data_IF_421626707038
#
_entry.id   IF_421626707038
#
_cell.length_a   1.000
_cell.length_b   1.000
_cell.length_c   1.000
_cell.angle_alpha   90.00
_cell.angle_beta   90.00
_cell.angle_gamma   90.00
#
_symmetry.space_group_name_H-M   'P 1'
#
loop_
_entity.id
_entity.type
_entity.pdbx_description
1 polymer ?
#
# COMPACT_ATOMS: atom_id res chain seq x y z
N UNK A 1 -17.19 3.77 17.02
CA UNK A 1 -17.66 2.98 16.16
C UNK A 1 -17.55 1.66 15.86
N UNK A 2 -18.78 0.63 16.51
CA UNK A 2 -17.85 -0.74 16.34
C UNK A 2 -17.79 -1.84 14.97
N UNK A 3 -16.09 -1.96 15.37
CA UNK A 3 -16.54 -3.33 14.49
C UNK A 3 -17.04 -4.18 14.10
N UNK A 4 -17.37 -4.42 12.73
CA UNK A 4 -18.50 -5.59 12.50
C UNK A 4 -17.42 -6.92 13.20
N UNK A 5 -17.44 -8.11 13.44
CA UNK A 5 -17.09 -9.58 13.64
C UNK A 5 -17.94 -10.44 12.86
N UNK A 6 -17.76 -11.27 11.98
CA UNK A 6 -18.02 -12.34 11.85
C UNK A 6 -17.36 -13.84 11.59
N UNK A 7 -17.84 -14.50 11.33
CA UNK A 7 -17.15 -16.03 11.08
C UNK A 7 -17.56 -16.34 10.00
N UNK A 8 -16.37 -17.05 9.32
CA UNK A 8 -16.28 -17.78 7.57
C UNK A 8 -17.28 -18.81 8.18
N UNK A 9 -17.81 -19.06 7.19
CA UNK A 9 -18.89 -20.39 7.30
C UNK A 9 -18.81 -20.85 6.01
N UNK A 10 -18.02 -20.24 4.82
CA UNK A 10 -17.93 -20.95 3.71
C UNK A 10 -17.09 -20.73 2.86
N UNK A 11 -16.50 -21.71 1.66
CA UNK A 11 -15.55 -21.04 0.53
C UNK A 11 -15.88 -20.07 -0.25
N UNK A 12 -17.14 -20.11 -0.36
CA UNK A 12 -17.33 -18.93 -1.65
C UNK A 12 -17.75 -17.44 -1.21
N UNK A 13 -17.68 -16.92 0.21
CA UNK A 13 -17.57 -16.06 0.22
C UNK A 13 -16.19 -14.78 0.12
N UNK A 14 -15.91 -14.71 -1.32
CA UNK A 14 -15.24 -13.52 -1.60
C UNK A 14 -15.51 -12.43 -1.15
N UNK A 15 -16.41 -12.18 -1.03
CA UNK A 15 -17.01 -10.42 -0.66
C UNK A 15 -17.54 -10.25 1.07
N UNK A 16 -16.62 -10.53 1.84
CA UNK A 16 -16.98 -9.94 3.03
C UNK A 16 -17.11 -8.38 3.84
N UNK A 17 -17.67 -8.21 4.30
CA UNK A 17 -18.21 -7.07 4.80
C UNK A 17 -16.92 -6.35 5.82
N UNK A 18 -16.58 -5.59 5.51
CA UNK A 18 -15.58 -4.79 6.31
C UNK A 18 -15.65 -5.18 7.68
N UNK A 19 -14.66 -5.24 8.50
CA UNK A 19 -14.77 -5.99 9.96
C UNK A 19 -13.66 -6.93 10.27
N UNK A 20 -13.77 -7.76 11.15
CA UNK A 20 -12.71 -9.06 11.84
C UNK A 20 -13.79 -9.76 10.93
N UNK A 21 -12.51 -10.99 10.78
CA UNK A 21 -12.93 -12.34 10.48
C UNK A 21 -12.57 -13.64 11.10
N UNK A 22 -13.59 -14.37 11.42
CA UNK A 22 -13.02 -15.49 12.53
C UNK A 22 -12.93 -16.76 11.36
N UNK A 23 -11.97 -17.17 10.64
CA UNK A 23 -11.34 -18.42 10.24
C UNK A 23 -11.10 -19.69 10.88
N UNK A 24 -10.19 -20.58 9.96
CA UNK A 24 -9.99 -21.57 11.11
C UNK A 24 -8.85 -21.84 10.71
N UNK A 25 -7.89 -20.66 10.42
CA UNK A 25 -6.59 -20.62 10.27
C UNK A 25 -5.87 -18.97 11.07
N UNK A 26 -7.11 -18.62 11.35
CA UNK A 26 -6.81 -17.12 11.71
C UNK A 26 -7.72 -15.92 12.21
N UNK A 27 -7.56 -14.64 12.80
CA UNK A 27 -8.24 -14.14 12.50
C UNK A 27 -7.53 -12.87 11.55
N UNK A 28 -8.98 -12.91 10.58
CA UNK A 28 -7.95 -11.59 9.96
C UNK A 28 -9.27 -9.73 9.70
N UNK A 29 -8.55 -9.16 8.91
CA UNK A 29 -9.37 -7.84 8.76
C UNK A 29 -9.83 -7.59 7.40
N UNK A 30 -10.69 -7.92 7.04
CA UNK A 30 -11.64 -7.15 6.05
C UNK A 30 -11.36 -5.08 5.49
N UNK A 31 -11.00 -4.77 5.01
CA UNK A 31 -11.33 -3.80 4.58
C UNK A 31 -11.49 -3.10 3.24
N UNK A 32 -12.87 -2.35 3.22
CA UNK A 32 -12.73 -1.73 1.42
C UNK A 32 -12.96 -0.42 1.76
N UNK A 33 -12.14 -0.09 0.77
CA UNK A 33 -12.39 1.56 0.00
C UNK A 33 -12.99 1.63 -1.40
N UNK A 34 -13.36 2.86 -2.03
CA UNK A 34 -13.45 3.17 -3.33
C UNK A 34 -12.75 2.16 -4.54
N UNK A 35 -11.36 2.38 -3.76
CA UNK A 35 -10.21 2.02 -4.61
C UNK A 35 -9.51 0.39 -4.78
N UNK A 36 -9.83 -0.28 -3.54
CA UNK A 36 -9.18 -1.21 -3.27
C UNK A 36 -10.35 -2.30 -1.83
N UNK A 37 -10.42 -3.54 -2.57
CA UNK A 37 -10.41 -4.36 -1.12
C UNK A 37 -9.50 -5.08 -0.69
N UNK A 38 -9.15 -5.30 0.65
CA UNK A 38 -7.89 -6.03 1.53
C UNK A 38 -8.51 -6.74 2.36
N UNK A 39 -7.99 -8.18 2.58
CA UNK A 39 -8.47 -9.07 3.15
C UNK A 39 -6.94 -9.19 4.12
N UNK A 40 -6.68 -8.94 5.33
CA UNK A 40 -5.41 -9.28 6.16
C UNK A 40 -4.91 -9.59 6.87
N UNK A 41 -4.24 -10.90 7.66
CA UNK A 41 -3.81 -11.67 8.52
C UNK A 41 -3.93 -10.46 9.65
N UNK A 42 -4.67 -10.48 10.89
CA UNK A 42 -4.24 -9.71 12.16
C UNK A 42 -3.81 -10.85 13.00
N UNK A 43 -4.12 -12.30 13.67
CA UNK A 43 -3.54 -13.49 14.07
C UNK A 43 -3.84 -14.79 13.37
N UNK A 44 -2.69 -15.52 13.68
CA UNK A 44 -2.57 -17.13 12.96
C UNK A 44 -3.40 -17.80 14.37
N UNK A 45 -4.41 -18.55 14.09
CA UNK A 45 -4.83 -19.22 15.26
C UNK A 45 -5.87 -21.08 14.81
N UNK A 46 -5.92 -21.57 15.23
CA UNK A 46 -6.27 -22.79 14.43
C UNK A 46 -7.55 -23.29 15.32
N UNK A 47 -8.80 -22.99 14.09
CA UNK A 47 -10.41 -23.09 15.02
C UNK A 47 -10.74 -24.58 14.27
N UNK A 48 -10.75 -25.55 15.04
CA UNK A 48 -11.55 -26.15 14.12
C UNK A 48 -12.90 -26.03 13.70
N UNK A 49 -13.52 -26.48 12.63
CA UNK A 49 -15.02 -26.75 11.53
C UNK A 49 -15.05 -25.77 10.58
N UNK A 50 -14.11 -24.15 10.84
CA UNK A 50 -14.45 -23.24 9.99
C UNK A 50 -13.23 -23.21 8.76
N UNK A 51 -13.78 -22.63 7.27
CA UNK A 51 -12.97 -22.32 6.68
C UNK A 51 -11.74 -21.37 6.74
N UNK A 52 -10.54 -21.99 6.32
CA UNK A 52 -9.50 -21.25 6.27
C UNK A 52 -9.38 -20.36 5.33
N UNK A 53 -8.72 -19.18 5.24
CA UNK A 53 -8.38 -17.89 4.57
C UNK A 53 -7.04 -17.54 4.41
N UNK A 54 -7.18 -17.06 3.26
CA UNK A 54 -5.79 -16.62 2.58
C UNK A 54 -6.03 -14.82 2.35
N UNK A 55 -4.80 -14.35 2.92
CA UNK A 55 -4.44 -12.47 2.68
C UNK A 55 -5.19 -12.49 1.06
N UNK A 56 -5.71 -11.39 0.97
CA UNK A 56 -5.87 -11.05 -0.62
C UNK A 56 -6.09 -9.77 -0.69
N UNK A 57 -5.74 -9.15 -1.80
CA UNK A 57 -5.86 -7.85 -2.41
C UNK A 57 -6.43 -7.68 -3.57
N UNK A 58 -7.13 -6.57 -4.12
CA UNK A 58 -7.96 -6.38 -5.11
C UNK A 58 -7.99 -4.93 -5.13
N UNK A 59 -7.26 -4.18 -6.14
CA UNK A 59 -7.16 -2.99 -6.77
C UNK A 59 -9.16 -2.92 -7.53
N UNK A 60 -9.99 -2.66 -7.25
CA UNK A 60 -11.59 -1.71 -7.59
C UNK A 60 -11.18 -0.66 -9.09
N UNK A 61 -10.20 -0.09 -9.18
CA UNK A 61 -10.17 0.63 -10.04
C UNK A 61 -9.02 0.45 -11.18
N UNK A 62 -8.91 1.03 -12.36
CA UNK A 62 -7.81 0.79 -13.07
C UNK A 62 -6.56 1.41 -12.33
N UNK A 63 -5.38 0.32 -12.40
CA UNK A 63 -3.63 0.59 -12.20
C UNK A 63 -3.36 2.03 -12.44
N UNK A 64 -2.61 2.63 -11.48
CA UNK A 64 -2.13 3.58 -11.95
C UNK A 64 -1.16 3.97 -13.68
N UNK A 65 -1.44 4.61 -14.05
CA UNK A 65 -1.45 4.76 -15.65
C UNK A 65 0.27 4.92 -15.88
N UNK A 66 0.74 4.40 -16.89
CA UNK A 66 2.05 4.71 -17.28
C UNK A 66 2.40 5.71 -17.51
N UNK A 67 2.09 6.74 -17.63
CA UNK A 67 2.46 8.42 -17.92
C UNK A 67 2.42 9.03 -16.79
N UNK A 68 1.67 8.46 -15.36
CA UNK A 68 1.94 9.28 -14.41
C UNK A 68 2.92 8.48 -13.55
N UNK A 69 3.15 6.77 -13.70
CA UNK A 69 4.33 5.93 -12.99
C UNK A 69 5.69 7.04 -13.66
N UNK A 70 5.40 7.26 -15.11
CA UNK A 70 6.92 7.75 -15.61
C UNK A 70 7.20 9.39 -15.08
N UNK A 71 5.71 9.80 -14.79
CA UNK A 71 5.60 10.91 -14.34
C UNK A 71 6.75 11.38 -12.75
N UNK A 72 6.46 10.19 -12.21
CA UNK A 72 6.74 10.18 -10.46
C UNK A 72 8.70 9.74 -10.56
N UNK A 73 8.67 8.62 -11.38
CA UNK A 73 9.79 7.96 -11.93
C UNK A 73 10.81 9.24 -11.94
N UNK A 74 10.82 10.12 -13.17
CA UNK A 74 11.61 11.40 -13.94
C UNK A 74 11.71 12.19 -12.76
N UNK A 75 10.61 12.61 -11.85
CA UNK A 75 10.36 13.51 -10.78
C UNK A 75 11.73 12.44 -9.41
N UNK A 76 11.50 11.86 -9.35
CA UNK A 76 12.79 10.95 -8.23
C UNK A 76 14.03 11.32 -8.92
N UNK A 77 14.01 10.89 -9.96
CA UNK A 77 15.34 10.59 -11.02
C UNK A 77 15.98 12.20 -11.05
N UNK A 78 15.32 13.28 -10.62
CA UNK A 78 15.29 14.38 -10.69
C UNK A 78 16.65 15.34 -9.82
N UNK A 79 15.87 14.29 -8.71
CA UNK A 79 16.61 15.08 -7.29
C UNK A 79 16.33 13.50 -6.30
N UNK A 80 17.89 12.53 -6.96
CA UNK A 80 17.76 11.41 -6.48
C UNK A 80 18.47 10.94 -5.24
N UNK A 81 19.02 11.87 -4.44
CA UNK A 81 19.70 12.29 -3.18
C UNK A 81 18.41 12.14 -1.88
N UNK A 82 17.40 13.14 -2.52
CA UNK A 82 16.17 13.40 -1.73
C UNK A 82 15.54 12.24 -1.43
N UNK A 83 15.22 12.13 0.29
CA UNK A 83 13.22 11.07 -0.14
C UNK A 83 12.21 12.64 -0.88
N UNK A 84 11.03 11.79 -1.28
CA UNK A 84 9.88 12.34 -2.29
C UNK A 84 8.83 12.02 -1.74
N UNK A 85 7.95 12.34 -1.34
CA UNK A 85 6.66 12.28 -1.26
C UNK A 85 5.55 12.24 -2.05
N UNK A 86 4.66 11.58 -2.72
CA UNK A 86 3.52 11.62 -3.61
C UNK A 86 2.50 10.73 -2.63
N UNK A 87 1.01 11.80 -2.87
CA UNK A 87 -0.06 11.02 -2.72
C UNK A 87 -1.09 10.67 -4.07
N UNK A 88 -1.60 9.69 -4.48
CA UNK A 88 -2.20 9.31 -5.42
C UNK A 88 -3.89 9.30 -4.74
N UNK A 89 -4.91 9.89 -5.66
CA UNK A 89 -6.13 10.45 -5.29
C UNK A 89 -6.76 9.44 -6.79
N UNK A 90 -7.99 8.88 -6.39
CA UNK A 90 -9.18 8.44 -7.61
C UNK A 90 -9.55 9.58 -7.17
N UNK A 91 -9.73 9.78 -8.64
CA UNK A 91 -11.19 11.29 -9.13
C UNK A 91 -12.20 10.69 -9.35
N UNK A 92 -12.64 9.49 -9.65
CA UNK A 92 -13.91 8.53 -10.16
C UNK A 92 -13.37 8.46 -11.69
N UNK A 93 -12.95 8.83 -12.07
CA UNK A 93 -12.19 8.86 -13.68
C UNK A 93 -11.14 8.26 -13.94
N UNK A 94 -10.10 8.62 -13.07
CA UNK A 94 -8.51 8.24 -12.92
C UNK A 94 -7.94 8.81 -11.97
N UNK A 95 -6.57 8.47 -11.83
CA UNK A 95 -5.80 9.22 -11.00
C UNK A 95 -5.22 10.49 -10.76
N UNK A 96 -4.70 11.06 -9.59
CA UNK A 96 -4.61 12.41 -9.48
C UNK A 96 -2.96 12.22 -8.52
N UNK A 97 -2.02 12.95 -9.18
CA UNK A 97 -0.97 12.71 -8.53
C UNK A 97 -0.34 14.04 -7.62
N UNK A 98 -0.52 13.98 -6.66
CA UNK A 98 0.21 15.18 -5.97
C UNK A 98 1.28 14.78 -5.39
N UNK A 99 2.36 15.87 -5.67
CA UNK A 99 3.83 15.98 -4.83
C UNK A 99 3.79 17.13 -4.04
N UNK A 100 2.93 16.84 -2.31
CA UNK A 100 3.37 18.24 -1.96
C UNK A 100 4.13 18.83 -2.03
N UNK A 101 4.09 20.46 -1.48
CA UNK A 101 5.20 21.35 -0.90
C UNK A 101 5.91 20.51 0.38
N UNK A 102 6.99 20.10 0.13
CA UNK A 102 7.55 19.15 1.38
C UNK A 102 9.01 19.82 1.33
N UNK A 103 9.33 19.38 2.94
CA UNK A 103 10.63 20.09 3.52
C UNK A 103 11.22 18.04 3.34
N UNK A 104 12.36 17.90 2.15
CA UNK A 104 12.69 16.75 2.32
C UNK A 104 14.70 16.82 2.76
N UNK A 105 14.90 15.65 3.26
CA UNK A 105 16.31 15.58 3.44
C UNK A 105 16.46 13.60 2.84
N UNK A 106 17.61 13.37 2.52
CA UNK A 106 18.14 12.45 2.27
C UNK A 106 17.60 11.21 2.94
N UNK A 107 17.06 11.21 4.24
CA UNK A 107 16.36 10.17 5.37
C UNK A 107 15.20 10.93 5.81
N UNK A 108 14.75 11.66 5.77
CA UNK A 108 12.94 12.53 5.62
C UNK A 108 12.72 13.11 5.48
N UNK A 109 11.19 12.91 4.68
CA UNK A 109 10.17 13.88 3.80
C UNK A 109 9.09 13.94 4.17
N UNK A 110 8.88 15.64 4.72
CA UNK A 110 7.67 16.11 5.55
C UNK A 110 6.97 16.70 4.37
N UNK A 111 5.27 16.08 4.52
CA UNK A 111 4.50 17.51 3.91
C UNK A 111 4.53 18.66 4.75
N UNK A 112 4.82 20.04 4.13
CA UNK A 112 4.54 21.00 4.90
C UNK A 112 2.92 21.66 4.24
N UNK A 113 2.41 20.42 3.70
CA UNK A 113 0.74 21.25 3.45
C UNK A 113 -0.41 19.80 3.81
N UNK A 114 -1.16 20.10 4.73
CA UNK A 114 -2.20 19.54 5.06
C UNK A 114 -3.73 18.69 3.93
N UNK A 115 -2.91 17.75 3.64
CA UNK A 115 -3.54 16.51 2.52
C UNK A 115 -4.93 16.30 3.42
N UNK A 116 -6.20 16.80 2.70
CA UNK A 116 -7.84 17.34 3.59
C UNK A 116 -8.22 15.49 3.20
N UNK A 117 -7.59 14.77 2.82
CA UNK A 117 -8.49 13.47 2.78
C UNK A 117 -7.52 12.23 2.44
N UNK A 118 -7.86 10.88 3.10
CA UNK A 118 -6.53 9.88 3.31
C UNK A 118 -6.47 9.67 1.38
N UNK A 119 -5.44 9.95 0.86
CA UNK A 119 -4.99 9.47 -0.38
C UNK A 119 -4.97 7.78 -0.28
N UNK A 120 -5.62 7.54 -1.61
CA UNK A 120 -5.77 6.13 -1.49
C UNK A 120 -4.30 5.40 -1.89
N UNK A 121 -3.20 5.80 -2.67
CA UNK A 121 -2.04 5.58 -2.39
C UNK A 121 -1.08 6.68 -1.94
N UNK A 122 0.06 6.15 -1.20
CA UNK A 122 0.97 7.43 -0.65
C UNK A 122 2.29 6.48 -1.18
N UNK A 123 3.31 7.28 -1.71
CA UNK A 123 4.65 7.07 -2.20
C UNK A 123 5.90 7.81 -1.67
N UNK A 124 6.33 6.97 -0.80
CA UNK A 124 7.88 7.63 -0.23
C UNK A 124 8.71 6.84 -1.15
N UNK A 125 9.72 7.97 -1.93
CA UNK A 125 10.96 7.74 -1.74
C UNK A 125 12.08 7.40 -0.86
N UNK A 126 13.20 6.56 -1.31
CA UNK A 126 14.08 6.65 -0.26
C UNK A 126 15.40 6.57 -1.21
N UNK A 127 15.97 8.19 -0.61
CA UNK A 127 16.78 8.83 -2.28
C UNK A 127 17.90 7.62 -2.38
N UNK A 128 19.24 7.30 -1.77
CA UNK A 128 20.48 6.38 -2.26
C UNK A 128 20.26 5.22 -1.52
N UNK A 129 18.98 4.75 -0.62
CA UNK A 129 18.88 3.52 -0.10
C UNK A 129 17.46 2.68 -1.01
N UNK A 130 18.08 1.13 -0.62
CA UNK A 130 17.25 0.26 -1.01
C UNK A 130 15.15 0.50 -0.77
N UNK A 131 14.58 -0.25 -1.53
CA UNK A 131 13.25 0.01 -1.12
C UNK A 131 12.91 -0.64 0.03
N UNK A 132 12.66 -0.20 1.36
CA UNK A 132 12.18 -1.28 2.58
C UNK A 132 11.15 -0.42 3.49
N UNK A 133 10.44 -0.70 4.04
CA UNK A 133 9.25 -0.15 5.21
C UNK A 133 10.45 -0.21 6.09
N UNK A 134 10.72 0.77 7.35
CA UNK A 134 11.17 0.92 8.66
C UNK A 134 10.38 0.57 9.70
N UNK A 135 10.85 0.47 11.19
CA UNK A 135 10.08 0.51 12.40
C UNK A 135 9.12 1.76 12.50
N UNK A 136 9.57 2.87 11.76
CA UNK A 136 9.22 4.38 11.74
C UNK A 136 7.84 4.46 11.33
N UNK A 137 8.26 4.01 9.89
CA UNK A 137 6.73 4.10 8.45
C UNK A 137 5.88 2.55 9.51
N UNK A 138 5.87 1.82 9.55
CA UNK A 138 4.93 1.02 10.27
C UNK A 138 3.89 1.19 11.74
N UNK A 139 4.87 1.99 12.50
CA UNK A 139 4.11 2.76 13.56
C UNK A 139 3.50 4.26 12.88
N UNK A 140 3.81 4.79 12.01
CA UNK A 140 2.97 6.24 11.78
C UNK A 140 1.82 5.74 10.66
N UNK A 141 1.86 4.61 9.76
CA UNK A 141 0.84 4.20 9.32
C UNK A 141 -0.51 3.62 9.86
N UNK A 142 -1.08 3.83 10.33
CA UNK A 142 -1.96 4.14 10.95
C UNK A 142 -3.53 4.23 10.59
N UNK A 143 -3.50 4.51 8.89
CA UNK A 143 -4.55 4.81 8.04
C UNK A 143 -5.18 3.39 7.53
N UNK A 144 -6.13 3.34 6.46
CA UNK A 144 -6.35 2.67 5.68
C UNK A 144 -6.19 2.57 3.84
N UNK A 145 -4.66 2.85 3.47
CA UNK A 145 -4.35 3.05 1.79
C UNK A 145 -2.97 2.45 1.78
N UNK A 146 -2.93 2.31 0.36
CA UNK A 146 -1.51 1.40 -0.06
C UNK A 146 -0.18 2.68 -0.32
N UNK A 147 0.50 1.53 0.40
CA UNK A 147 1.80 2.22 1.06
C UNK A 147 2.99 1.81 -0.13
N UNK A 148 3.75 2.88 -0.67
CA UNK A 148 5.03 2.26 -1.74
C UNK A 148 6.31 3.01 -1.26
N UNK A 149 7.17 2.20 -1.52
CA UNK A 149 8.32 2.74 -1.03
C UNK A 149 9.53 2.74 -2.49
N UNK A 150 9.68 3.18 -2.94
CA UNK A 150 10.25 3.20 -4.52
C UNK A 150 12.01 3.45 -3.84
N UNK A 151 12.83 2.95 -3.84
CA UNK A 151 14.21 2.72 -3.41
C UNK A 151 15.26 3.25 -4.57
N UNK A 152 16.89 3.14 -4.43
CA UNK A 152 17.36 2.76 -4.94
C UNK A 152 18.62 1.98 -4.44
N UNK A 153 19.55 0.70 -4.73
CA UNK A 153 20.15 0.38 -4.38
C UNK A 153 21.03 -0.13 -6.30
N UNK A 154 22.45 0.22 -5.85
CA UNK A 154 23.27 -0.04 -6.87
C UNK A 154 23.48 1.02 -7.98
N UNK A 155 22.79 2.25 -8.01
CA UNK A 155 22.00 3.00 -8.89
C UNK A 155 21.06 2.43 -9.48
N UNK A 156 20.23 0.93 -9.17
CA UNK A 156 18.89 0.79 -9.95
C UNK A 156 17.84 0.89 -8.85
N UNK A 157 16.30 1.31 -9.65
CA UNK A 157 15.74 1.75 -8.31
C UNK A 157 15.12 0.08 -8.45
N UNK A 158 14.20 0.40 -7.32
CA UNK A 158 13.83 -0.71 -6.64
C UNK A 158 11.91 -0.36 -5.90
N UNK A 159 11.53 -1.11 -6.04
CA UNK A 159 9.72 -0.71 -5.47
C UNK A 159 9.74 -2.13 -4.42
N UNK A 160 8.64 -1.44 -3.33
CA UNK A 160 7.86 -2.53 -2.45
C UNK A 160 6.49 -1.77 -2.32
N UNK A 161 4.93 -2.78 -2.07
CA UNK A 161 4.21 -2.00 -2.01
C UNK A 161 3.15 -2.51 -1.15
N UNK A 162 2.44 -2.37 -0.28
CA UNK A 162 1.70 -2.75 0.51
C UNK A 162 0.45 -2.11 0.69
N UNK A 163 -0.59 -2.93 1.31
CA UNK A 163 -1.92 -2.25 2.02
C UNK A 163 -1.94 -2.54 3.25
N UNK A 164 -2.22 -0.90 4.08
CA UNK A 164 -1.86 -0.66 5.62
C UNK A 164 -3.32 -0.60 5.99
N UNK A 165 -3.55 -1.15 7.06
CA UNK A 165 -5.25 -0.96 7.79
C UNK A 165 -4.71 -0.96 8.88
N UNK A 166 -4.70 0.10 9.59
CA UNK A 166 -4.47 0.35 11.16
C UNK A 166 -3.90 -0.48 12.06
N UNK A 167 -2.16 -0.57 11.56
CA UNK A 167 -1.29 -1.08 12.20
C UNK A 167 -1.10 -2.48 11.32
N UNK A 168 -2.08 -3.25 10.51
CA UNK A 168 -1.99 -4.46 9.39
C UNK A 168 -1.47 -3.95 8.85
N UNK A 169 -0.20 -4.96 8.10
CA UNK A 169 0.19 -4.92 6.75
C UNK A 169 0.26 -6.24 5.35
N UNK A 170 -0.07 -5.90 4.62
CA UNK A 170 -0.41 -6.71 3.71
C UNK A 170 0.17 -6.86 2.37
N UNK A 171 1.84 -7.38 2.25
CA UNK A 171 2.48 -7.01 0.48
C UNK A 171 1.71 -7.22 -0.03
N UNK A 172 1.86 -6.26 -1.44
CA UNK A 172 1.30 -6.66 -2.73
C UNK A 172 2.09 -6.84 -3.30
N UNK A 173 1.65 -7.04 -4.36
CA UNK A 173 2.99 -6.89 -6.34
C UNK A 173 2.43 -5.71 -6.62
N UNK A 174 3.69 -4.74 -6.51
CA UNK A 174 3.70 -3.40 -7.37
C UNK A 174 2.92 -3.44 -9.08
N UNK A 175 3.30 -4.44 -9.41
CA UNK A 175 2.95 -4.39 -10.68
C UNK A 175 1.08 -5.21 -10.67
N UNK A 176 0.88 -5.35 -9.18
CA UNK A 176 -0.62 -5.00 -9.48
C UNK A 176 -1.03 -3.56 -9.21
N UNK A 177 -0.87 -2.63 -8.73
CA UNK A 177 -1.01 -1.33 -8.62
C UNK A 177 -0.63 -0.32 -9.54
N UNK A 178 0.35 -0.63 -10.12
CA UNK A 178 1.13 0.34 -11.02
C UNK A 178 1.60 -0.24 -12.70
N UNK A 179 1.19 0.37 -13.62
CA UNK A 179 1.15 -0.13 -14.85
C UNK A 179 2.55 -0.34 -15.55
N UNK A 180 3.41 -0.95 -15.97
CA UNK A 180 4.37 -1.10 -16.28
C UNK A 180 5.45 -0.78 -15.42
N UNK A 181 5.28 -0.75 -14.39
CA UNK A 181 6.21 -0.78 -12.79
C UNK A 181 7.95 -1.04 -13.32
N UNK A 182 7.18 -2.45 -13.48
CA UNK A 182 8.64 -3.55 -13.79
C UNK A 182 9.54 -2.74 -15.00
N UNK A 183 9.06 -2.09 -15.85
CA UNK A 183 10.12 -1.29 -17.22
C UNK A 183 11.27 -0.14 -16.12
N UNK A 184 10.77 0.13 -14.95
CA UNK A 184 11.45 1.26 -14.35
C UNK A 184 11.91 0.99 -12.67
N UNK A 185 11.80 0.01 -12.23
CA UNK A 185 11.76 -0.47 -10.91
C UNK A 185 12.39 -1.87 -11.26
N UNK A 186 12.93 -2.42 -9.89
CA UNK A 186 13.21 -3.85 -9.54
C UNK A 186 12.24 -4.24 -8.37
N UNK A 187 11.49 -5.52 -8.64
CA UNK A 187 10.60 -5.34 -6.84
C UNK A 187 11.59 -6.17 -6.01
N UNK A 188 11.44 -5.73 -4.98
CA UNK A 188 11.47 -6.21 -3.38
C UNK A 188 10.61 -6.88 -3.42
N UNK A 189 10.46 -8.45 -2.78
CA UNK A 189 9.83 -9.03 -2.02
C UNK A 189 10.12 -8.48 -0.77
N UNK A 190 9.56 -8.16 0.32
CA UNK A 190 9.73 -8.39 1.53
C UNK A 190 9.66 -9.46 2.73
N UNK A 191 11.18 -9.67 3.17
CA UNK A 191 12.08 -10.96 3.76
C UNK A 191 10.79 -11.05 5.10
#
# INVERSE_FOLDING_TARGET
MLLNHSIVKSELAQDFSPGYLWAGNGIFRSVSRTEFNATIAHSLVTTPGLTKLSPNFELLVPQVPQDKVKGIIDRINQYPNLEQLFYLYWRGAGWEVICPEQECTPTSCISLEQHPEPAAIEIHSHGSMGAFFSSTDNREENGCRISTVIGRSKGQLEIVSRVCAHGLFLDVASDQVYQNINSYCRHVIPF
#
